data_IF_437224831177
#
_entry.id   IF_437224831177
#
_cell.length_a   1.000
_cell.length_b   1.000
_cell.length_c   1.000
_cell.angle_alpha   90.00
_cell.angle_beta   90.00
_cell.angle_gamma   90.00
#
_symmetry.space_group_name_H-M   'P 1'
#
loop_
_entity.id
_entity.type
_entity.pdbx_description
1 polymer ?
#
# COMPACT_ATOMS: atom_id res chain seq x y z
N UNK A 1 -12.09 7.98 -59.23
CA UNK A 1 -13.20 7.59 -57.96
C UNK A 1 -12.28 7.47 -56.94
N UNK A 2 -11.61 8.69 -56.22
CA UNK A 2 -11.25 8.62 -55.04
C UNK A 2 -11.95 9.03 -53.84
N UNK A 3 -12.30 7.85 -52.95
CA UNK A 3 -13.20 8.19 -51.95
C UNK A 3 -12.09 7.57 -50.44
N UNK A 4 -12.26 9.21 -50.01
CA UNK A 4 -12.46 9.51 -48.75
C UNK A 4 -12.13 8.28 -47.51
N UNK A 5 -10.67 8.08 -47.05
CA UNK A 5 -10.58 8.24 -45.41
C UNK A 5 -10.49 9.62 -44.42
N UNK A 6 -11.98 9.75 -44.49
CA UNK A 6 -11.70 10.38 -42.73
C UNK A 6 -11.63 9.93 -41.96
N UNK A 7 -10.13 9.68 -41.46
CA UNK A 7 -9.42 9.49 -40.19
C UNK A 7 -10.01 10.60 -39.13
N UNK A 8 -11.08 9.77 -37.96
CA UNK A 8 -11.51 10.73 -36.86
C UNK A 8 -10.18 10.83 -35.97
N UNK A 9 -9.74 11.99 -35.77
CA UNK A 9 -8.73 12.66 -35.09
C UNK A 9 -9.67 13.04 -33.65
N UNK A 10 -9.03 11.79 -33.15
CA UNK A 10 -9.49 11.65 -31.30
C UNK A 10 -9.10 13.06 -31.11
N UNK A 11 -9.57 13.90 -29.84
CA UNK A 11 -9.38 15.20 -29.47
C UNK A 11 -7.40 14.88 -28.85
N UNK A 12 -6.78 15.77 -29.24
CA UNK A 12 -5.67 15.80 -28.91
C UNK A 12 -5.69 16.77 -27.41
N UNK A 13 -5.16 16.22 -26.08
CA UNK A 13 -5.25 17.12 -25.53
C UNK A 13 -3.74 17.49 -25.87
N UNK A 14 -4.01 19.50 -25.63
CA UNK A 14 -2.55 19.94 -25.94
C UNK A 14 -1.31 19.84 -24.94
N UNK A 15 -0.15 19.20 -24.99
CA UNK A 15 0.68 19.00 -24.54
C UNK A 15 1.04 20.61 -23.40
N UNK A 16 0.90 20.38 -22.17
CA UNK A 16 1.54 21.76 -21.55
C UNK A 16 2.84 22.05 -22.30
N UNK A 17 2.95 23.64 -22.62
CA UNK A 17 3.87 24.37 -23.01
C UNK A 17 4.75 25.05 -21.72
N UNK A 18 6.01 24.92 -22.15
CA UNK A 18 6.67 25.15 -20.91
C UNK A 18 6.98 27.08 -21.31
N UNK A 19 6.27 27.79 -20.29
CA UNK A 19 6.56 29.17 -20.02
C UNK A 19 5.29 30.01 -19.27
N UNK A 20 3.85 29.49 -19.53
CA UNK A 20 2.81 30.01 -18.69
C UNK A 20 2.64 30.58 -17.55
N UNK A 21 2.11 31.45 -16.85
CA UNK A 21 2.10 32.25 -15.88
C UNK A 21 1.85 31.17 -14.52
N UNK A 22 2.04 30.82 -13.27
CA UNK A 22 1.51 29.88 -12.40
C UNK A 22 0.04 29.90 -12.20
N UNK A 23 -0.65 30.79 -12.94
CA UNK A 23 -1.97 31.09 -12.24
C UNK A 23 -2.79 30.31 -13.71
N UNK A 24 -2.52 30.15 -14.75
CA UNK A 24 -3.57 29.89 -15.87
C UNK A 24 -3.44 28.40 -16.34
N UNK A 25 -2.16 28.13 -15.51
CA UNK A 25 -2.20 26.18 -16.52
C UNK A 25 -3.54 25.48 -15.92
N UNK A 26 -3.73 24.72 -17.35
CA UNK A 26 -4.47 24.15 -17.02
C UNK A 26 -5.32 22.71 -16.02
N UNK A 27 -6.23 22.54 -15.15
CA UNK A 27 -5.82 21.77 -14.18
C UNK A 27 -6.65 20.57 -15.19
N UNK A 28 -5.61 19.51 -14.62
CA UNK A 28 -6.57 18.18 -15.09
C UNK A 28 -7.06 17.49 -13.96
N UNK A 29 -8.18 17.89 -13.69
CA UNK A 29 -9.22 16.90 -12.53
C UNK A 29 -9.33 15.11 -12.88
N UNK A 30 -10.20 15.42 -14.09
CA UNK A 30 -10.35 14.08 -14.64
C UNK A 30 -8.96 13.35 -14.55
N UNK A 31 -8.33 13.52 -15.05
CA UNK A 31 -6.39 13.05 -14.82
C UNK A 31 -6.37 12.70 -13.41
N UNK A 32 -6.58 13.45 -12.13
CA UNK A 32 -6.88 13.04 -10.63
C UNK A 32 -7.97 12.01 -10.28
N UNK A 33 -9.09 12.44 -10.98
CA UNK A 33 -9.98 10.90 -10.39
C UNK A 33 -9.47 9.93 -11.18
N UNK A 34 -9.22 9.70 -12.09
CA UNK A 34 -8.62 8.29 -12.64
C UNK A 34 -7.74 7.54 -12.02
N UNK A 35 -6.17 9.00 -11.61
CA UNK A 35 -5.63 8.01 -10.99
C UNK A 35 -6.04 8.04 -9.35
N UNK A 36 -7.47 8.71 -8.72
CA UNK A 36 -7.68 7.98 -7.51
C UNK A 36 -8.58 6.85 -7.14
N UNK A 37 -9.13 6.52 -8.82
CA UNK A 37 -9.65 5.23 -9.07
C UNK A 37 -8.85 3.91 -9.66
N UNK A 38 -7.78 4.34 -10.13
CA UNK A 38 -6.52 4.04 -9.89
C UNK A 38 -6.02 2.91 -8.49
N UNK A 39 -5.60 3.83 -7.51
CA UNK A 39 -5.20 3.87 -6.19
C UNK A 39 -6.22 2.80 -5.52
N UNK A 40 -7.15 2.98 -5.87
CA UNK A 40 -8.19 2.41 -5.35
C UNK A 40 -8.03 1.25 -5.79
N UNK A 41 -8.28 1.02 -6.91
CA UNK A 41 -8.07 -0.52 -7.14
C UNK A 41 -6.86 -1.16 -7.49
N UNK A 42 -5.56 -0.84 -7.14
CA UNK A 42 -4.77 -1.31 -6.48
C UNK A 42 -4.32 -1.32 -5.06
N UNK A 43 -4.80 -0.47 -4.15
CA UNK A 43 -5.15 -0.91 -2.47
C UNK A 43 -5.89 -1.56 -2.49
N UNK A 44 -6.93 -2.32 -3.50
CA UNK A 44 -8.12 -2.97 -2.90
C UNK A 44 -7.33 -4.59 -3.57
N UNK A 45 -6.61 -4.51 -4.85
CA UNK A 45 -6.18 -5.90 -5.29
C UNK A 45 -4.72 -6.63 -4.59
N UNK A 46 -4.28 -5.19 -3.75
CA UNK A 46 -3.01 -5.68 -2.89
C UNK A 46 -3.69 -6.20 -1.85
N UNK A 47 -4.79 -6.23 -0.86
CA UNK A 47 -5.37 -6.80 0.45
C UNK A 47 -6.31 -7.25 0.20
N UNK A 48 -6.67 -7.25 -0.50
CA UNK A 48 -8.31 -8.37 -0.82
C UNK A 48 -7.59 -9.88 -0.74
N UNK A 49 -6.44 -10.13 -0.54
CA UNK A 49 -5.88 -11.75 -0.08
C UNK A 49 -6.14 -11.86 1.46
N UNK A 50 -5.72 -11.09 2.18
CA UNK A 50 -6.00 -10.69 3.34
C UNK A 50 -7.70 -11.57 3.87
N UNK A 51 -8.30 -11.23 3.29
CA UNK A 51 -10.09 -10.89 3.74
C UNK A 51 -10.22 -12.58 3.08
N UNK A 52 -9.43 -13.19 1.98
CA UNK A 52 -9.87 -14.16 1.28
C UNK A 52 -9.08 -15.45 1.52
N UNK A 53 -8.29 -15.13 2.64
CA UNK A 53 -7.32 -15.97 2.89
C UNK A 53 -7.31 -17.64 2.80
N UNK A 54 -8.37 -18.08 4.33
CA UNK A 54 -8.86 -18.84 3.98
C UNK A 54 -9.60 -20.02 3.34
N UNK A 55 -10.58 -19.29 2.49
CA UNK A 55 -11.15 -20.07 1.51
C UNK A 55 -10.10 -19.91 -0.09
N UNK A 56 -9.22 -19.30 -0.12
CA UNK A 56 -8.13 -19.15 -1.22
C UNK A 56 -7.05 -20.79 -0.60
N UNK A 57 -7.08 -20.70 0.47
CA UNK A 57 -5.89 -21.56 0.80
C UNK A 57 -6.69 -23.37 0.87
N UNK A 58 -7.78 -23.41 1.08
CA UNK A 58 -8.90 -24.36 0.95
C UNK A 58 -9.04 -25.09 -0.44
N UNK A 59 -9.70 -24.45 -1.33
CA UNK A 59 -9.37 -24.19 -2.72
C UNK A 59 -8.17 -24.50 -3.74
N UNK A 60 -7.26 -24.14 -3.43
CA UNK A 60 -5.65 -24.36 -3.88
C UNK A 60 -4.94 -25.34 -3.51
N UNK A 61 -5.80 -26.10 -2.65
CA UNK A 61 -5.17 -27.17 -1.63
C UNK A 61 -3.69 -27.16 -1.28
N UNK A 62 -3.76 -25.70 -0.55
CA UNK A 62 -2.35 -25.19 0.46
C UNK A 62 -2.63 -25.05 1.85
N UNK A 63 -1.42 -24.54 2.12
CA UNK A 63 -1.63 -24.07 3.32
C UNK A 63 -2.36 -22.79 3.52
N UNK A 64 -2.55 -22.02 4.98
CA UNK A 64 -2.90 -20.74 4.74
C UNK A 64 -1.58 -19.86 4.78
N UNK A 65 -0.01 -20.65 5.59
CA UNK A 65 0.87 -20.00 4.86
C UNK A 65 1.12 -20.05 3.65
N UNK A 66 1.09 -20.90 3.04
CA UNK A 66 1.35 -21.13 1.76
C UNK A 66 0.50 -19.73 0.66
N UNK A 67 -0.75 -19.92 1.49
CA UNK A 67 -1.67 -18.92 0.41
C UNK A 67 -0.86 -17.27 0.98
N UNK A 68 -0.97 -17.40 2.12
CA UNK A 68 -0.04 -15.68 2.35
C UNK A 68 1.09 -15.39 1.78
N UNK A 69 2.04 -16.14 1.52
CA UNK A 69 3.15 -15.95 0.37
C UNK A 69 2.77 -15.43 -0.85
N UNK A 70 1.18 -15.36 -1.48
CA UNK A 70 0.91 -14.20 -2.23
C UNK A 70 1.42 -13.22 -2.09
N UNK A 71 1.08 -12.57 -0.68
CA UNK A 71 1.86 -11.02 -0.35
C UNK A 71 2.89 -10.87 -0.22
N UNK A 72 3.67 -11.97 0.15
CA UNK A 72 5.48 -11.64 0.19
C UNK A 72 5.91 -11.93 -1.45
N UNK A 73 5.32 -12.69 -1.95
CA UNK A 73 5.95 -12.45 -3.52
C UNK A 73 5.42 -11.02 -4.37
N UNK A 74 4.22 -10.43 -3.98
CA UNK A 74 4.11 -9.06 -4.40
C UNK A 74 5.02 -7.90 -3.88
N UNK A 75 5.29 -8.09 -2.67
CA UNK A 75 6.02 -7.11 -1.40
C UNK A 75 7.58 -7.44 -2.62
N UNK A 76 7.96 -8.52 -2.89
CA UNK A 76 9.54 -8.40 -3.57
C UNK A 76 9.48 -8.14 -4.77
N UNK A 77 8.41 -8.43 -5.75
CA UNK A 77 8.31 -7.67 -7.13
C UNK A 77 8.14 -5.91 -7.21
N UNK A 78 7.56 -5.62 -5.95
CA UNK A 78 7.06 -4.39 -5.68
C UNK A 78 8.82 -3.41 -5.54
N UNK A 79 9.35 -4.06 -4.75
CA UNK A 79 10.51 -4.06 -4.14
C UNK A 79 11.20 -3.76 -5.68
N UNK A 80 11.76 -4.85 -6.62
CA UNK A 80 12.60 -4.53 -7.95
C UNK A 80 11.82 -3.82 -8.43
N UNK A 81 10.46 -3.77 -9.32
CA UNK A 81 9.97 -2.77 -9.79
C UNK A 81 10.24 -1.36 -9.30
N UNK A 82 10.15 -0.86 -8.07
CA UNK A 82 10.54 0.37 -7.35
C UNK A 82 11.85 0.75 -7.42
N UNK A 83 12.90 -0.09 -7.69
CA UNK A 83 14.32 0.19 -7.90
C UNK A 83 14.59 0.29 -9.36
N UNK A 84 13.87 -0.47 -10.21
CA UNK A 84 14.37 -0.63 -11.40
C UNK A 84 13.32 0.21 -12.50
N UNK A 85 12.47 0.29 -11.95
CA UNK A 85 11.07 1.31 -13.24
C UNK A 85 11.47 2.86 -13.19
N UNK A 86 12.60 3.26 -12.82
CA UNK A 86 13.06 4.79 -13.19
C UNK A 86 14.28 4.32 -13.88
N UNK A 87 14.54 3.96 -13.97
CA UNK A 87 15.96 3.40 -15.01
C UNK A 87 15.32 3.09 -16.65
N UNK A 88 14.43 1.67 -16.08
CA UNK A 88 13.93 0.99 -17.65
C UNK A 88 12.51 1.70 -18.07
N UNK A 89 11.84 2.37 -17.52
CA UNK A 89 11.48 3.80 -18.52
C UNK A 89 11.63 5.10 -18.04
N UNK A 90 13.04 5.55 -18.26
CA UNK A 90 13.49 6.64 -17.87
C UNK A 90 13.17 7.83 -19.48
N UNK A 91 13.07 6.93 -20.68
CA UNK A 91 13.04 7.77 -21.88
C UNK A 91 10.81 7.87 -22.04
N UNK A 92 9.98 7.04 -21.14
CA UNK A 92 9.01 6.56 -21.44
C UNK A 92 7.58 7.96 -21.21
N UNK A 93 7.35 7.79 -21.71
CA UNK A 93 6.17 8.74 -21.66
C UNK A 93 5.33 8.87 -20.54
N UNK A 94 5.00 9.42 -19.42
CA UNK A 94 4.45 9.17 -18.12
C UNK A 94 3.06 8.75 -18.20
N UNK A 95 2.38 9.39 -18.99
CA UNK A 95 1.06 8.50 -19.47
C UNK A 95 0.82 7.53 -20.20
N UNK A 96 1.89 7.01 -21.18
CA UNK A 96 2.14 5.19 -21.74
C UNK A 96 2.42 4.69 -20.83
N UNK A 97 3.19 5.14 -19.11
CA UNK A 97 3.51 4.01 -18.57
C UNK A 97 2.62 3.77 -17.36
N UNK A 98 1.43 4.79 -16.90
CA UNK A 98 0.73 4.57 -15.85
C UNK A 98 -0.17 3.81 -16.91
N UNK A 99 -1.06 3.94 -18.25
CA UNK A 99 -1.91 3.06 -18.62
C UNK A 99 -0.99 1.45 -18.48
N UNK A 100 0.64 1.05 -19.04
CA UNK A 100 0.72 -0.06 -19.09
C UNK A 100 0.53 -0.80 -17.42
N UNK A 101 0.84 -0.14 -16.77
CA UNK A 101 0.68 -0.28 -15.03
C UNK A 101 -0.82 -0.81 -14.95
N UNK A 102 -1.44 -0.19 -15.00
CA UNK A 102 -3.14 -0.20 -15.06
C UNK A 102 -3.32 -1.07 -15.69
N UNK A 103 -2.92 -1.66 -17.22
CA UNK A 103 -3.58 -2.44 -18.45
C UNK A 103 -2.68 -3.89 -17.20
N UNK A 104 -1.34 -4.12 -16.58
CA UNK A 104 -0.79 -5.02 -15.97
C UNK A 104 -1.62 -5.25 -14.60
N UNK A 105 -2.07 -4.15 -14.00
CA UNK A 105 -3.04 -4.94 -13.09
C UNK A 105 -4.39 -4.89 -13.02
N UNK A 106 -4.96 -4.81 -13.98
CA UNK A 106 -6.15 -5.47 -15.37
C UNK A 106 -5.73 -7.05 -15.55
N UNK A 107 -4.75 -7.35 -16.03
CA UNK A 107 -4.04 -8.74 -16.25
C UNK A 107 -3.86 -9.58 -15.13
N UNK A 108 -3.52 -8.82 -14.09
CA UNK A 108 -3.28 -9.58 -12.48
C UNK A 108 -4.30 -9.71 -12.14
N UNK A 109 -5.37 -9.36 -11.83
CA UNK A 109 -6.64 -9.36 -11.24
C UNK A 109 -7.52 -10.36 -12.04
N UNK A 110 -7.23 -10.76 -13.83
CA UNK A 110 -7.94 -12.00 -14.37
C UNK A 110 -7.02 -12.56 -14.47
N UNK A 111 -5.91 -12.91 -14.14
CA UNK A 111 -4.87 -14.41 -13.54
C UNK A 111 -5.31 -14.74 -12.38
N UNK A 112 -5.67 -13.76 -11.77
CA UNK A 112 -5.87 -14.39 -9.89
C UNK A 112 -7.38 -14.98 -10.10
N UNK A 113 -8.18 -14.22 -10.54
CA UNK A 113 -9.26 -14.71 -10.73
C UNK A 113 -9.75 -15.62 -11.48
N UNK A 114 -9.04 -15.94 -12.30
CA UNK A 114 -9.18 -17.43 -13.19
C UNK A 114 -8.27 -18.37 -12.83
N UNK A 115 -7.42 -18.29 -11.59
CA UNK A 115 -6.35 -19.38 -11.37
C UNK A 115 -6.80 -20.79 -10.80
N UNK A 116 -6.25 -21.65 -11.71
CA UNK A 116 -7.03 -23.19 -11.25
C UNK A 116 -5.71 -23.49 -10.07
N UNK A 117 -4.51 -23.61 -10.00
CA UNK A 117 -3.89 -23.87 -8.96
C UNK A 117 -2.60 -22.49 -8.66
N UNK A 118 -2.03 -22.68 -7.77
CA UNK A 118 -0.82 -21.99 -6.55
C UNK A 118 -0.50 -21.64 -7.65
N UNK A 119 0.74 -21.96 -8.78
CA UNK A 119 2.00 -21.47 -9.44
C UNK A 119 1.20 -20.13 -10.18
N UNK A 120 -0.21 -20.03 -10.50
CA UNK A 120 -1.30 -19.08 -11.44
C UNK A 120 -1.31 -17.95 -10.42
N UNK A 121 -2.01 -18.60 -9.10
CA UNK A 121 -2.42 -17.70 -8.20
C UNK A 121 -0.96 -16.79 -8.54
N UNK A 122 0.35 -17.41 -7.84
CA UNK A 122 1.41 -16.88 -7.34
C UNK A 122 2.08 -15.84 -8.76
N UNK A 123 2.06 -16.49 -9.83
CA UNK A 123 2.26 -15.21 -11.24
C UNK A 123 1.33 -13.99 -10.85
N UNK A 124 -0.23 -14.14 -11.19
CA UNK A 124 -0.78 -12.94 -10.77
C UNK A 124 -0.37 -11.74 -9.61
N UNK A 125 -0.16 -12.25 -8.67
CA UNK A 125 0.63 -11.57 -7.40
C UNK A 125 1.74 -11.08 -7.48
N UNK A 126 2.72 -11.44 -8.17
CA UNK A 126 4.31 -11.33 -8.87
C UNK A 126 3.61 -9.88 -9.93
N UNK A 127 2.50 -10.29 -11.08
CA UNK A 127 2.22 -8.73 -11.62
C UNK A 127 1.31 -7.76 -10.94
N UNK A 128 1.31 -7.89 -10.14
CA UNK A 128 0.59 -6.99 -9.00
C UNK A 128 1.40 -6.21 -8.29
N UNK A 129 2.77 -6.78 -8.04
CA UNK A 129 3.44 -6.24 -7.07
C UNK A 129 4.35 -5.37 -8.15
N UNK A 130 4.81 -5.87 -9.91
CA UNK A 130 5.39 -5.03 -10.57
C UNK A 130 4.42 -3.52 -10.48
N UNK A 131 3.04 -3.50 -10.17
CA UNK A 131 2.05 -2.58 -10.78
C UNK A 131 2.42 -1.75 -9.48
N UNK A 132 2.31 -2.13 -7.91
CA UNK A 132 2.47 -1.29 -6.74
C UNK A 132 3.85 -0.71 -7.09
N UNK A 133 4.86 -1.32 -7.06
CA UNK A 133 6.56 -0.61 -7.23
C UNK A 133 6.60 -0.32 -8.17
N UNK A 134 6.04 -0.17 -9.10
CA UNK A 134 5.85 0.97 -10.24
C UNK A 134 5.12 2.04 -10.28
N UNK A 135 3.81 1.88 -9.79
CA UNK A 135 3.06 3.31 -9.94
C UNK A 135 3.26 3.98 -8.65
N UNK A 136 3.38 3.38 -7.25
CA UNK A 136 3.59 4.44 -6.25
C UNK A 136 5.47 5.04 -6.15
N UNK A 137 6.26 4.30 -6.80
CA UNK A 137 7.41 5.59 -7.52
C UNK A 137 7.00 6.45 -8.48
N UNK A 138 6.10 7.07 -8.83
CA UNK A 138 5.85 7.79 -10.13
C UNK A 138 4.50 8.03 -9.84
N UNK A 139 3.47 8.09 -8.87
CA UNK A 139 1.68 8.61 -9.19
C UNK A 139 1.97 9.96 -8.29
N UNK A 140 2.94 10.08 -7.14
CA UNK A 140 2.29 11.67 -6.34
C UNK A 140 2.82 12.41 -7.51
N UNK A 141 4.18 12.08 -8.27
CA UNK A 141 4.70 13.22 -9.00
C UNK A 141 3.98 13.36 -9.84
N UNK A 142 3.92 12.77 -10.63
CA UNK A 142 2.37 12.86 -11.96
C UNK A 142 1.51 13.42 -11.34
N UNK A 143 0.66 13.24 -10.47
CA UNK A 143 -0.39 14.30 -9.62
C UNK A 143 0.09 15.30 -9.25
N UNK A 144 1.09 15.78 -9.29
CA UNK A 144 1.51 17.01 -8.87
C UNK A 144 1.43 18.27 -10.28
N UNK A 145 1.76 17.10 -11.52
CA UNK A 145 2.26 18.16 -12.74
C UNK A 145 0.68 18.06 -13.26
N UNK A 146 -0.26 17.43 -12.83
CA UNK A 146 -1.34 17.44 -13.25
C UNK A 146 -2.34 19.06 -13.07
N UNK A 147 -1.92 19.64 -11.78
CA UNK A 147 -2.18 20.97 -11.61
C UNK A 147 -1.70 21.41 -11.27
N UNK A 148 -2.02 23.44 -11.16
CA UNK A 148 -1.25 24.10 -11.07
C UNK A 148 -1.00 24.27 -9.24
N UNK A 149 0.18 24.74 -8.90
CA UNK A 149 0.86 24.79 -7.66
C UNK A 149 0.33 24.88 -6.20
N UNK A 150 -0.40 26.33 -6.56
CA UNK A 150 -1.55 25.86 -6.13
C UNK A 150 -2.80 24.96 -5.53
N UNK A 151 -2.90 24.28 -6.33
CA UNK A 151 -4.04 22.94 -5.89
C UNK A 151 -3.55 22.06 -6.08
N UNK A 152 -1.75 21.66 -5.65
CA UNK A 152 -1.34 20.46 -5.36
C UNK A 152 -2.28 20.08 -4.06
N UNK A 153 -2.06 20.55 -3.18
CA UNK A 153 -2.58 19.95 -1.75
C UNK A 153 -4.14 19.31 -1.81
N UNK A 154 -4.75 19.98 -2.66
CA UNK A 154 -6.23 19.28 -3.03
C UNK A 154 -5.95 18.15 -3.93
N UNK A 155 -5.21 18.18 -4.92
CA UNK A 155 -5.08 16.81 -5.35
C UNK A 155 -4.27 15.92 -5.29
N UNK A 156 -3.69 16.21 -4.15
CA UNK A 156 -3.23 15.03 -3.55
C UNK A 156 -4.14 14.44 -2.02
N UNK A 157 -4.48 15.18 -1.79
CA UNK A 157 -5.76 14.64 -0.79
C UNK A 157 -6.76 14.00 -1.25
N UNK A 158 -7.19 14.33 -2.59
CA UNK A 158 -8.32 13.21 -3.92
C UNK A 158 -7.75 12.46 -3.99
N UNK A 159 -6.22 12.37 -4.32
CA UNK A 159 -5.46 11.03 -5.03
C UNK A 159 -5.24 10.07 -3.69
N UNK A 160 -5.27 10.24 -2.97
CA UNK A 160 -4.84 9.55 -1.43
C UNK A 160 -6.50 9.16 -0.44
N UNK A 161 -7.61 10.14 -1.06
CA UNK A 161 -8.69 9.69 -0.73
C UNK A 161 -9.23 8.17 -1.45
N UNK A 162 -8.65 7.78 -2.84
CA UNK A 162 -9.05 6.37 -3.29
C UNK A 162 -8.28 5.49 -2.25
N UNK A 163 -6.77 6.14 -1.90
CA UNK A 163 -6.22 5.24 -0.69
C UNK A 163 -6.98 4.40 0.27
N UNK A 164 -7.41 5.62 1.00
CA UNK A 164 -8.84 5.67 2.34
C UNK A 164 -9.39 4.62 2.04
N UNK A 165 -10.44 4.95 1.05
CA UNK A 165 -11.78 3.90 0.52
C UNK A 165 -11.45 2.97 0.50
N UNK A 166 -10.35 2.33 -0.15
CA UNK A 166 -10.05 0.87 -0.72
C UNK A 166 -9.91 0.31 0.78
N UNK A 167 -8.88 1.18 1.77
CA UNK A 167 -8.56 0.64 3.41
C UNK A 167 -9.83 0.34 3.72
N UNK A 168 -11.03 0.91 3.76
CA UNK A 168 -12.22 0.85 4.56
C UNK A 168 -12.91 -0.57 3.67
N UNK A 169 -12.88 -0.42 2.39
CA UNK A 169 -14.10 -0.87 1.66
C UNK A 169 -13.53 -2.20 1.41
N UNK A 170 -12.06 -2.24 0.62
CA UNK A 170 -11.80 -3.71 -0.08
C UNK A 170 -11.73 -5.01 0.83
N UNK A 171 -11.05 -5.05 2.22
CA UNK A 171 -11.67 -6.18 2.92
C UNK A 171 -12.48 -6.91 3.26
N UNK A 172 -13.95 -5.81 3.97
CA UNK A 172 -14.96 -6.31 4.03
C UNK A 172 -15.95 -6.51 2.81
N UNK A 173 -15.84 -5.86 1.67
CA UNK A 173 -16.13 -6.22 0.53
C UNK A 173 -15.88 -7.86 -0.16
N UNK A 174 -14.20 -7.85 0.13
CA UNK A 174 -13.91 -9.08 -0.07
C UNK A 174 -13.95 -10.25 0.07
N UNK A 175 -14.25 -10.19 1.82
CA UNK A 175 -14.86 -11.39 2.59
C UNK A 175 -15.99 -11.49 2.10
N UNK A 176 -16.93 -10.39 1.85
CA UNK A 176 -18.49 -10.46 1.94
C UNK A 176 -18.50 -11.19 0.58
N UNK A 177 -18.32 -10.99 -1.05
CA UNK A 177 -17.97 -11.34 -1.65
C UNK A 177 -17.19 -12.66 -2.28
N UNK A 178 -16.04 -12.97 -1.01
CA UNK A 178 -15.73 -14.75 -1.19
C UNK A 178 -16.30 -15.68 -0.42
N UNK A 179 -17.43 -14.61 0.34
CA UNK A 179 -18.37 -15.95 0.65
C UNK A 179 -19.85 -15.60 -0.15
N UNK A 180 -20.12 -15.38 -1.25
CA UNK A 180 -21.17 -15.31 -1.98
C UNK A 180 -20.75 -15.62 -2.97
N UNK A 181 -19.77 -15.12 -3.85
CA UNK A 181 -19.56 -15.63 -5.34
C UNK A 181 -17.68 -16.51 -5.69
N UNK A 182 -17.22 -16.86 -4.49
CA UNK A 182 -16.03 -17.09 -4.20
C UNK A 182 -15.43 -16.00 -4.63
N UNK A 183 -13.65 -16.53 -3.74
CA UNK A 183 -12.28 -15.68 -4.05
C UNK A 183 -12.45 -15.45 -5.01
N UNK A 184 -12.73 -16.03 -6.42
CA UNK A 184 -12.39 -15.86 -7.74
C UNK A 184 -13.30 -14.59 -8.44
N UNK A 185 -13.99 -14.85 -7.89
CA UNK A 185 -15.07 -14.27 -8.07
C UNK A 185 -15.06 -12.53 -7.69
N UNK A 186 -14.80 -12.46 -6.33
CA UNK A 186 -14.29 -11.09 -5.68
C UNK A 186 -13.07 -10.50 -6.70
N UNK A 187 -11.96 -10.94 -6.92
CA UNK A 187 -11.09 -10.87 -7.72
C UNK A 187 -11.46 -10.53 -9.33
N UNK A 188 -12.22 -10.99 -9.80
CA UNK A 188 -13.15 -10.28 -11.08
C UNK A 188 -13.71 -9.56 -11.20
N UNK A 189 -14.46 -8.85 -9.79
CA UNK A 189 -14.99 -7.88 -9.55
C UNK A 189 -14.08 -6.89 -9.79
N UNK A 190 -13.11 -6.64 -9.46
CA UNK A 190 -11.50 -5.39 -9.75
C UNK A 190 -11.65 -5.41 -11.11
N UNK A 191 -11.64 -6.69 -11.96
CA UNK A 191 -11.73 -6.19 -13.74
C UNK A 191 -11.92 -4.85 -14.32
N UNK A 192 -13.70 -5.15 -14.04
CA UNK A 192 -14.04 -4.11 -14.88
C UNK A 192 -13.96 -2.56 -13.88
N UNK A 193 -13.44 -2.53 -12.92
CA UNK A 193 -13.01 -1.12 -12.10
C UNK A 193 -11.71 -1.20 -12.53
N UNK A 194 -11.13 -1.97 -12.65
CA UNK A 194 -9.23 -1.90 -13.62
C UNK A 194 -9.64 -1.02 -15.26
N UNK A 195 -10.65 -1.81 -15.70
CA UNK A 195 -11.13 -1.69 -17.44
C UNK A 195 -11.52 0.03 -16.89
N UNK A 196 -12.34 0.20 -16.40
CA UNK A 196 -12.67 2.02 -16.26
C UNK A 196 -11.37 2.98 -15.70
N UNK A 197 -11.11 2.39 -15.09
CA UNK A 197 -9.61 3.34 -14.70
C UNK A 197 -8.84 3.46 -15.71
N UNK A 198 -8.33 2.58 -16.20
CA UNK A 198 -7.63 2.39 -18.01
C UNK A 198 -8.12 3.72 -18.61
N UNK A 199 -9.36 2.97 -19.31
CA UNK A 199 -10.70 3.88 -19.93
C UNK A 199 -10.25 5.28 -19.40
N UNK A 200 -10.49 5.98 -18.42
CA UNK A 200 -10.62 7.19 -18.04
C UNK A 200 -9.25 7.49 -17.75
N UNK A 201 -8.16 6.98 -17.43
CA UNK A 201 -6.86 7.49 -17.59
C UNK A 201 -6.62 8.17 -18.82
N UNK A 202 -6.79 6.89 -19.94
CA UNK A 202 -6.37 7.09 -21.06
C UNK A 202 -6.97 8.43 -21.82
N UNK A 203 -8.11 8.88 -21.58
CA UNK A 203 -9.24 9.97 -22.42
C UNK A 203 -8.35 11.12 -21.44
N UNK A 204 -8.44 11.08 -19.74
CA UNK A 204 -7.89 12.52 -19.12
C UNK A 204 -6.83 12.80 -18.82
N UNK A 205 -5.52 11.66 -18.39
CA UNK A 205 -4.27 12.55 -18.64
C UNK A 205 -4.19 12.70 -20.00
N UNK A 206 -2.85 14.26 -19.97
CA UNK A 206 -1.88 14.51 -20.73
C UNK A 206 -1.00 13.66 -21.22
N UNK A 207 -0.92 13.81 -22.51
CA UNK A 207 0.77 13.43 -22.65
C UNK A 207 1.96 14.41 -22.05
N UNK A 208 2.75 13.60 -20.75
CA UNK A 208 3.76 13.84 -19.93
C UNK A 208 4.84 13.62 -20.77
N UNK A 209 5.74 13.87 -21.47
CA UNK A 209 7.07 13.18 -21.63
C UNK A 209 7.92 13.16 -20.59
N UNK A 210 9.13 12.45 -20.96
CA UNK A 210 9.96 12.00 -19.52
C UNK A 210 10.74 13.13 -19.32
N UNK A 211 10.63 13.82 -18.08
CA UNK A 211 11.31 14.76 -17.68
C UNK A 211 13.17 14.96 -18.08
N UNK A 212 13.54 15.85 -18.49
CA UNK A 212 15.15 15.40 -18.92
C UNK A 212 15.94 14.77 -17.62
N UNK A 213 16.77 13.54 -17.55
CA UNK A 213 17.49 13.53 -17.09
C UNK A 213 18.52 14.56 -15.92
N UNK A 214 17.83 14.90 -14.64
CA UNK A 214 18.53 15.54 -14.03
C UNK A 214 19.44 13.92 -13.03
N UNK A 215 20.84 13.93 -13.47
CA UNK A 215 21.47 13.22 -12.99
C UNK A 215 20.98 13.05 -11.63
N UNK A 216 19.40 11.94 -10.96
CA UNK A 216 19.94 11.77 -9.66
C UNK A 216 20.79 10.51 -9.50
N UNK A 217 22.05 10.42 -9.74
CA UNK A 217 23.35 10.14 -9.67
C UNK A 217 23.90 9.86 -8.06
N UNK A 218 22.78 9.83 -7.07
CA UNK A 218 23.03 9.36 -5.84
C UNK A 218 23.06 7.68 -5.84
N UNK A 219 23.85 7.11 -5.47
CA UNK A 219 23.35 5.55 -4.74
C UNK A 219 22.26 5.72 -3.64
N UNK A 220 21.43 5.45 -3.86
CA UNK A 220 20.17 5.39 -2.53
C UNK A 220 20.68 5.28 -1.10
N UNK A 221 21.29 4.12 -1.61
CA UNK A 221 21.86 3.51 0.25
C UNK A 221 22.98 4.19 0.34
N UNK A 222 23.62 5.42 -0.09
CA UNK A 222 24.31 6.39 0.81
C UNK A 222 23.74 7.10 1.81
N UNK A 223 22.39 6.81 1.96
CA UNK A 223 21.57 7.87 2.80
C UNK A 223 21.69 6.73 4.26
N UNK A 224 22.21 5.48 4.05
CA UNK A 224 22.21 4.42 5.37
C UNK A 224 23.51 4.60 5.47
N UNK A 225 23.84 5.47 5.73
CA UNK A 225 25.41 5.46 6.25
C UNK A 225 24.98 6.93 7.26
N UNK A 226 23.77 7.39 7.02
CA UNK A 226 23.56 8.77 8.38
C UNK A 226 23.18 7.45 9.51
N UNK A 227 23.47 7.50 10.00
CA UNK A 227 23.17 6.09 11.65
C UNK A 227 21.52 6.87 11.80
N UNK A 228 21.37 8.43 11.64
CA UNK A 228 19.28 8.49 12.44
C UNK A 228 18.93 7.92 11.13
N UNK A 229 19.35 8.27 9.67
CA UNK A 229 18.40 7.82 8.58
C UNK A 229 18.59 6.16 8.73
N UNK A 230 19.58 5.35 8.90
CA UNK A 230 19.94 3.99 9.45
C UNK A 230 18.44 3.64 10.73
N UNK A 231 18.53 4.03 11.50
CA UNK A 231 17.91 3.46 12.58
C UNK A 231 16.48 3.91 12.30
N UNK A 232 16.20 5.09 12.17
CA UNK A 232 14.48 5.61 11.93
C UNK A 232 14.21 4.23 10.25
N UNK A 233 14.79 4.34 9.42
CA UNK A 233 14.72 2.87 7.81
C UNK A 233 14.62 1.67 8.81
N UNK A 234 15.39 1.21 9.87
CA UNK A 234 14.95 0.45 10.65
C UNK A 234 14.58 0.04 11.46
N UNK A 235 13.87 0.62 11.98
CA UNK A 235 12.22 0.92 12.83
C UNK A 235 11.16 1.13 11.81
N UNK A 236 10.94 1.64 10.96
CA UNK A 236 9.75 1.84 9.87
C UNK A 236 9.62 0.45 9.71
N UNK A 237 11.34 -0.77 9.03
CA UNK A 237 11.06 -2.29 8.56
C UNK A 237 10.49 -3.16 9.90
N UNK A 238 11.17 -2.69 10.74
CA UNK A 238 10.47 -3.80 11.85
C UNK A 238 8.97 -3.38 11.75
N UNK A 239 8.28 -2.18 12.34
CA UNK A 239 7.14 -1.99 12.49
C UNK A 239 6.16 -2.54 11.47
N UNK A 240 6.61 -2.57 10.47
CA UNK A 240 5.67 -2.76 8.96
C UNK A 240 6.21 -4.44 8.67
N UNK A 241 6.71 -4.97 9.55
CA UNK A 241 7.41 -6.32 9.62
C UNK A 241 5.98 -7.21 10.45
N UNK A 242 6.33 -6.23 12.17
CA UNK A 242 5.37 -6.63 12.81
C UNK A 242 3.93 -6.57 12.86
N UNK A 243 3.71 -5.75 12.02
CA UNK A 243 2.34 -5.32 11.56
C UNK A 243 1.88 -6.69 10.44
N UNK A 244 2.73 -6.91 9.60
CA UNK A 244 2.07 -7.95 8.60
C UNK A 244 2.49 -9.32 9.08
N UNK A 245 3.24 -9.55 9.91
CA UNK A 245 3.16 -10.83 10.63
C UNK A 245 1.60 -11.40 10.87
N UNK A 246 1.01 -10.37 11.68
CA UNK A 246 -0.21 -10.28 12.62
C UNK A 246 -1.58 -10.27 11.40
N UNK A 247 -1.42 -8.87 10.81
CA UNK A 247 -2.59 -8.68 9.75
C UNK A 247 -2.96 -9.59 8.51
N UNK A 248 -1.57 -10.14 8.08
CA UNK A 248 -2.06 -11.06 7.09
C UNK A 248 -3.07 -12.52 7.64
N UNK A 249 -2.46 -12.78 8.44
CA UNK A 249 -3.55 -13.98 9.01
C UNK A 249 -4.60 -13.83 10.10
N UNK A 250 -5.11 -12.23 10.42
CA UNK A 250 -5.91 -12.12 11.04
C UNK A 250 -7.74 -12.68 10.56
N UNK A 251 -7.70 -13.07 9.17
CA UNK A 251 -8.86 -13.97 9.13
C UNK A 251 -8.99 -15.14 9.86
N UNK A 252 -7.84 -15.91 9.07
CA UNK A 252 -7.95 -17.28 10.06
C UNK A 252 -7.76 -17.23 11.88
N UNK A 253 -6.93 -16.52 12.04
CA UNK A 253 -7.56 -16.45 13.63
C UNK A 253 -8.52 -15.96 13.67
N UNK A 254 -9.56 -14.90 13.41
CA UNK A 254 -11.21 -14.50 13.77
C UNK A 254 -11.65 -16.28 13.08
N UNK A 255 -11.45 -16.76 12.15
CA UNK A 255 -12.23 -18.24 12.02
C UNK A 255 -11.78 -19.66 13.10
N UNK A 256 -10.37 -19.31 13.24
CA UNK A 256 -10.20 -20.30 14.28
C UNK A 256 -10.25 -20.39 15.66
N UNK A 257 -9.67 -19.19 16.22
CA UNK A 257 -9.44 -19.16 17.64
C UNK A 257 -10.60 -17.98 18.14
N UNK A 258 -11.34 -17.03 17.00
CA UNK A 258 -12.34 -16.29 18.01
C UNK A 258 -13.79 -17.28 17.22
N UNK A 259 -13.59 -17.68 16.57
CA UNK A 259 -15.02 -18.66 15.78
C UNK A 259 -15.98 -18.14 15.86
N UNK A 260 -15.69 -16.55 14.61
CA UNK A 260 -16.96 -15.72 13.98
C UNK A 260 -17.14 -16.45 13.11
N UNK A 261 -18.86 -15.68 12.35
CA UNK A 261 -19.26 -16.23 11.43
C UNK A 261 -18.75 -15.37 10.20
N UNK A 262 -19.07 -15.93 9.10
CA UNK A 262 -18.77 -14.49 7.74
C UNK A 262 -19.05 -12.88 7.87
N UNK A 263 -20.72 -12.67 8.60
CA UNK A 263 -21.04 -11.49 8.83
C UNK A 263 -20.37 -10.80 9.80
N UNK A 264 -19.78 -11.19 10.87
CA UNK A 264 -18.92 -10.82 11.83
C UNK A 264 -17.34 -10.07 11.81
N UNK A 265 -17.44 -11.37 10.85
CA UNK A 265 -16.05 -11.23 10.53
C UNK A 265 -15.67 -10.33 9.09
N UNK A 266 -16.96 -9.93 8.44
CA UNK A 266 -16.85 -8.70 7.79
C UNK A 266 -17.20 -7.35 8.74
N UNK A 267 -17.51 -7.38 9.32
CA UNK A 267 -17.85 -6.31 9.97
C UNK A 267 -16.22 -5.81 11.17
N UNK A 268 -16.01 -6.74 11.47
CA UNK A 268 -14.55 -6.14 11.72
C UNK A 268 -13.80 -6.06 11.32
N UNK A 269 -13.63 -6.11 9.74
CA UNK A 269 -12.58 -5.50 8.86
C UNK A 269 -13.41 -4.58 8.27
N UNK A 270 -14.72 -4.26 8.73
CA UNK A 270 -15.25 -2.96 7.92
C UNK A 270 -14.70 -1.81 9.24
N UNK A 271 -14.74 -2.48 10.65
CA UNK A 271 -14.62 -1.46 11.92
C UNK A 271 -12.93 -1.04 11.51
N UNK A 272 -12.20 -2.41 11.33
CA UNK A 272 -10.65 -1.82 11.28
C UNK A 272 -10.31 -0.85 9.67
N UNK A 273 -10.92 -0.83 9.32
CA UNK A 273 -10.35 0.02 7.80
C UNK A 273 -11.35 1.36 8.09
N UNK A 274 -12.44 1.67 8.81
CA UNK A 274 -13.37 2.86 9.66
C UNK A 274 -12.13 3.32 10.85
N UNK A 275 -11.83 2.75 11.70
CA UNK A 275 -10.95 3.02 12.51
C UNK A 275 -10.08 3.63 12.08
N UNK A 276 -9.30 3.01 11.06
CA UNK A 276 -7.83 3.59 9.97
C UNK A 276 -7.89 4.61 9.89
N UNK A 277 -9.43 5.30 9.17
CA UNK A 277 -9.67 6.69 8.79
C UNK A 277 -9.62 7.75 9.42
N UNK A 278 -9.71 6.92 11.07
CA UNK A 278 -10.09 8.10 12.17
C UNK A 278 -8.42 8.09 12.51
N UNK A 279 -7.77 7.12 13.04
CA UNK A 279 -6.96 7.20 13.20
C UNK A 279 -5.75 8.02 12.05
N UNK A 280 -5.97 8.15 10.61
CA UNK A 280 -5.35 9.36 9.64
C UNK A 280 -5.63 10.37 9.81
N UNK A 281 -6.80 10.79 10.37
CA UNK A 281 -7.70 12.03 10.67
C UNK A 281 -6.85 12.46 11.61
N UNK A 282 -6.70 11.82 12.68
CA UNK A 282 -6.03 12.26 14.54
C UNK A 282 -4.45 12.47 14.25
N UNK A 283 -3.91 11.29 13.52
CA UNK A 283 -2.43 12.02 13.65
C UNK A 283 -1.81 12.67 13.61
N UNK A 284 -2.39 13.91 12.56
CA UNK A 284 -1.45 15.18 12.55
C UNK A 284 -1.47 15.96 13.74
N UNK A 285 -2.63 16.02 14.83
CA UNK A 285 -2.61 16.61 15.74
C UNK A 285 -1.67 15.91 17.00
N UNK A 286 -1.25 14.54 17.20
CA UNK A 286 -0.30 14.04 17.90
C UNK A 286 0.93 14.21 17.12
N UNK A 287 1.62 14.15 16.25
CA UNK A 287 2.50 14.56 15.36
C UNK A 287 3.34 15.77 15.78
N UNK A 288 2.18 16.92 16.01
CA UNK A 288 2.44 18.20 16.32
C UNK A 288 2.75 18.88 17.89
N UNK A 289 2.22 17.76 18.72
CA UNK A 289 2.44 17.88 19.65
C UNK A 289 4.11 16.84 20.28
N UNK A 290 4.50 16.15 19.43
CA UNK A 290 5.82 15.39 19.58
C UNK A 290 6.00 13.72 18.44
N UNK A 291 6.16 14.17 17.41
CA UNK A 291 6.34 13.73 16.44
C UNK A 291 6.87 12.01 17.31
N UNK A 292 8.22 12.15 17.93
CA UNK A 292 9.18 10.84 18.23
C UNK A 292 8.25 9.99 19.28
N UNK A 293 7.64 10.81 19.90
CA UNK A 293 6.57 10.34 21.17
C UNK A 293 5.87 9.45 20.48
N UNK A 294 5.09 10.15 19.27
CA UNK A 294 4.18 9.52 18.47
C UNK A 294 4.63 8.06 18.13
N UNK A 295 5.61 8.15 17.13
CA UNK A 295 6.57 7.48 16.91
C UNK A 295 7.29 6.00 17.95
N UNK A 296 7.01 6.27 18.94
CA UNK A 296 7.21 4.93 19.84
C UNK A 296 6.13 4.62 20.17
N UNK A 297 4.98 5.37 20.71
CA UNK A 297 3.66 4.98 21.21
C UNK A 297 3.23 4.12 20.31
N UNK A 298 2.95 4.54 19.14
CA UNK A 298 2.08 3.52 18.22
C UNK A 298 2.25 2.20 17.96
N UNK A 299 3.57 1.80 17.91
CA UNK A 299 4.01 0.25 17.29
C UNK A 299 3.82 -0.32 19.36
N UNK A 300 4.59 0.17 19.97
CA UNK A 300 3.86 0.15 21.30
C UNK A 300 2.58 -0.91 21.75
N UNK A 301 1.41 0.49 21.62
CA UNK A 301 0.36 0.19 21.71
C UNK A 301 0.11 -0.77 20.95
N UNK A 302 0.38 -0.92 19.62
CA UNK A 302 0.17 -2.46 18.44
C UNK A 302 0.77 -3.84 19.45
N UNK A 303 1.88 -3.19 19.92
CA UNK A 303 2.40 -5.24 20.77
C UNK A 303 1.59 -4.79 21.60
N UNK A 304 0.85 -4.02 22.37
CA UNK A 304 0.30 -4.38 23.90
C UNK A 304 -1.24 -5.20 22.99
N UNK A 305 -1.87 -4.98 21.50
CA UNK A 305 -2.87 -5.05 21.10
C UNK A 305 -2.73 -6.72 20.70
N UNK A 306 -1.55 -6.91 20.27
CA UNK A 306 -1.28 -7.92 19.98
C UNK A 306 -1.21 -8.99 20.83
N UNK A 307 -0.58 -8.58 22.24
CA UNK A 307 -0.35 -9.62 23.30
C UNK A 307 -1.88 -9.64 24.19
N UNK A 308 -2.73 -8.59 23.74
CA UNK A 308 -3.97 -8.56 24.23
C UNK A 308 -4.98 -9.53 23.71
N UNK A 309 -4.76 -9.64 22.00
CA UNK A 309 -5.31 -10.59 21.45
C UNK A 309 -4.91 -12.26 21.73
N UNK A 310 -3.71 -12.64 21.56
CA UNK A 310 -3.08 -13.76 22.47
C UNK A 310 -4.40 -14.52 23.78
N UNK A 311 -4.08 -13.23 24.67
CA UNK A 311 -5.20 -13.65 25.92
C UNK A 311 -6.42 -13.48 25.90
N UNK A 312 -7.33 -13.00 24.67
CA UNK A 312 -8.52 -12.81 25.08
C UNK A 312 -9.24 -13.21 23.18
N UNK A 313 -8.49 -13.83 22.25
CA UNK A 313 -8.60 -13.88 21.17
C UNK A 313 -9.46 -14.68 20.90
N UNK A 314 -10.36 -15.92 21.98
CA UNK A 314 -11.62 -16.95 22.20
C UNK A 314 -13.09 -16.08 22.33
N UNK A 315 -12.54 -14.29 22.62
CA UNK A 315 -13.73 -13.51 23.23
C UNK A 315 -13.98 -12.90 21.48
N UNK A 316 -15.13 -12.71 21.24
CA UNK A 316 -15.65 -11.86 19.79
C UNK A 316 -15.99 -10.05 20.67
N UNK A 317 -16.16 -9.65 21.46
CA UNK A 317 -16.35 -8.34 21.92
C UNK A 317 -14.83 -7.58 22.23
N UNK A 318 -13.68 -8.18 23.01
CA UNK A 318 -12.49 -7.89 23.01
C UNK A 318 -11.81 -7.92 21.89
N UNK A 319 -11.73 -8.95 21.16
CA UNK A 319 -11.68 -8.53 19.82
C UNK A 319 -11.75 -8.03 19.12
N UNK A 320 -13.18 -7.38 18.62
CA UNK A 320 -13.70 -6.62 17.81
C UNK A 320 -13.31 -4.82 18.38
N UNK A 321 -13.00 -4.81 19.48
CA UNK A 321 -12.51 -3.62 20.06
C UNK A 321 -10.77 -3.77 19.80
N UNK A 322 -10.48 -4.48 20.19
CA UNK A 322 -8.94 -4.21 19.97
C UNK A 322 -8.20 -4.50 18.59
N UNK A 323 -8.82 -5.23 17.43
CA UNK A 323 -8.76 -4.80 15.92
C UNK A 323 -9.29 -3.70 15.27
N UNK A 324 -9.89 -3.05 15.69
CA UNK A 324 -10.55 -1.70 15.47
C UNK A 324 -9.31 -0.72 15.85
N UNK A 325 -8.74 -0.60 17.33
CA UNK A 325 -7.39 0.19 17.72
C UNK A 325 -6.63 -0.26 17.04
N UNK A 326 -6.40 -1.75 16.63
CA UNK A 326 -5.40 -1.83 15.31
C UNK A 326 -5.34 -1.20 14.19
N UNK A 327 -6.52 -1.35 13.88
CA UNK A 327 -6.68 -0.67 11.96
C UNK A 327 -6.43 0.76 12.50
N UNK A 328 -6.80 1.66 13.45
CA UNK A 328 -6.47 3.45 13.52
C UNK A 328 -5.02 3.48 13.40
N UNK A 329 -4.25 2.49 15.00
CA UNK A 329 -2.52 2.85 15.00
C UNK A 329 -1.95 2.69 13.72
N UNK A 330 -2.07 1.02 12.74
CA UNK A 330 -1.98 0.65 11.64
C UNK A 330 -1.92 1.34 10.65
N UNK A 331 -3.41 2.48 10.18
CA UNK A 331 -3.24 3.39 9.42
C UNK A 331 -2.68 4.76 9.37
N UNK A 332 -2.59 5.12 10.55
CA UNK A 332 -1.91 6.15 10.76
C UNK A 332 -0.58 6.54 10.85
N UNK A 333 0.17 5.03 10.96
CA UNK A 333 1.78 5.21 11.22
C UNK A 333 2.20 5.37 10.22
N UNK A 334 1.93 5.47 8.73
CA UNK A 334 2.62 5.55 7.70
C UNK A 334 2.67 7.22 7.71
N UNK A 335 1.94 7.72 7.97
CA UNK A 335 1.85 9.31 7.77
C UNK A 335 2.98 10.03 8.96
N UNK A 336 2.76 9.34 9.80
CA UNK A 336 3.95 9.53 10.62
C UNK A 336 5.81 9.49 10.57
N UNK A 337 5.96 8.02 9.56
CA UNK A 337 7.08 8.56 9.26
C UNK A 337 7.55 8.75 7.69
N UNK A 338 6.10 9.12 7.02
CA UNK A 338 6.55 10.11 5.80
C UNK A 338 6.88 11.34 6.38
N UNK A 339 6.33 11.69 7.71
CA UNK A 339 6.45 13.17 8.15
C UNK A 339 8.03 13.42 9.07
N UNK A 340 8.13 12.03 9.43
CA UNK A 340 9.53 11.86 9.63
C UNK A 340 10.71 12.33 8.77
N UNK A 341 10.48 11.35 7.76
CA UNK A 341 11.20 11.02 6.56
C UNK A 341 11.69 12.90 6.08
N UNK A 342 10.53 13.46 5.17
CA UNK A 342 10.58 15.19 5.04
C UNK A 342 11.40 15.58 6.17
N UNK A 343 11.40 15.67 7.62
CA UNK A 343 12.63 16.65 8.32
C UNK A 343 14.03 16.38 8.26
N UNK A 344 13.67 15.20 8.45
CA UNK A 344 15.36 14.15 8.40
C UNK A 344 16.39 14.08 6.58
N UNK A 345 15.71 14.38 5.73
CA UNK A 345 15.60 14.21 4.34
C UNK A 345 15.29 15.56 3.76
N UNK A 346 15.15 16.57 3.98
CA UNK A 346 14.70 17.62 3.31
C UNK A 346 15.52 17.88 2.13
N UNK A 347 16.56 18.11 1.68
CA UNK A 347 17.16 17.98 0.83
C UNK A 347 17.06 16.81 -0.73
N UNK A 348 16.57 15.56 -0.02
CA UNK A 348 16.78 14.29 -0.43
C UNK A 348 15.59 13.64 -0.50
N UNK A 349 14.44 13.94 -0.41
CA UNK A 349 13.33 13.71 -0.17
C UNK A 349 12.44 12.56 -1.03
N UNK A 350 12.91 12.98 -2.85
CA UNK A 350 12.48 11.97 -3.67
C UNK A 350 13.52 10.53 -3.32
N UNK A 351 14.64 10.68 -3.16
CA UNK A 351 15.52 9.23 -3.28
C UNK A 351 14.92 8.68 -1.80
N UNK A 352 15.06 9.25 -0.68
CA UNK A 352 14.46 9.34 0.80
C UNK A 352 13.29 8.14 0.67
N UNK A 353 12.29 8.83 -0.05
CA UNK A 353 10.56 8.38 0.07
C UNK A 353 10.80 6.80 -1.19
N UNK A 354 11.70 7.32 -2.12
CA UNK A 354 11.83 5.60 -2.64
C UNK A 354 12.32 4.58 -1.84
N UNK A 355 13.69 5.41 -0.74
CA UNK A 355 14.07 4.06 0.18
C UNK A 355 13.09 3.52 0.84
N UNK A 356 12.37 4.50 1.21
CA UNK A 356 11.21 4.43 2.40
C UNK A 356 10.20 3.35 2.11
N UNK A 357 9.70 3.32 0.58
CA UNK A 357 8.94 2.42 0.24
C UNK A 357 9.51 1.03 -0.25
N UNK A 358 10.29 1.03 -0.81
CA UNK A 358 11.54 -0.27 -0.60
C UNK A 358 11.04 -1.28 0.35
N UNK A 359 11.59 -0.27 1.85
CA UNK A 359 11.47 -1.07 2.72
C UNK A 359 10.58 -1.54 3.44
N UNK A 360 9.61 -0.67 3.04
CA UNK A 360 8.28 -1.36 3.76
C UNK A 360 7.88 -2.35 2.83
N UNK A 361 7.88 -2.17 1.67
CA UNK A 361 7.39 -3.28 0.85
C UNK A 361 8.46 -4.95 1.03
N UNK A 362 9.58 -4.58 1.05
CA UNK A 362 10.37 -5.52 1.54
C UNK A 362 9.99 -6.50 2.89
N UNK A 363 10.32 -5.51 4.17
CA UNK A 363 9.11 -5.82 5.53
C UNK A 363 8.10 -6.06 5.61
N UNK A 364 6.99 -5.87 4.26
CA UNK A 364 5.93 -6.57 3.99
C UNK A 364 5.87 -8.07 4.06
N UNK A 365 6.73 -8.02 2.72
CA UNK A 365 6.69 -9.51 2.35
C UNK A 365 7.35 -10.43 3.12
N UNK A 366 8.34 -10.13 4.58
CA UNK A 366 9.22 -11.24 4.85
C UNK A 366 8.00 -10.90 6.34
N UNK A 367 7.24 -9.92 6.53
CA UNK A 367 6.58 -9.95 7.42
C UNK A 367 5.41 -11.30 7.77
N UNK A 368 4.63 -10.96 6.27
CA UNK A 368 3.91 -12.09 5.59
C UNK A 368 4.41 -13.37 5.68
N UNK A 369 5.90 -13.63 5.13
CA UNK A 369 6.43 -14.89 5.00
C UNK A 369 6.92 -15.30 6.28
N UNK A 370 7.46 -14.44 7.56
CA UNK A 370 7.44 -15.20 8.39
C UNK A 370 6.08 -15.62 9.70
N UNK A 371 5.57 -14.98 9.06
CA UNK A 371 4.10 -14.80 9.69
C UNK A 371 3.29 -16.17 9.17
N UNK A 372 3.61 -16.69 8.28
CA UNK A 372 2.97 -18.05 7.59
C UNK A 372 4.28 -19.36 8.01
N UNK A 373 5.20 -19.19 8.12
CA UNK A 373 6.12 -19.93 8.71
C UNK A 373 5.67 -20.15 10.25
N UNK A 374 5.31 -19.00 10.91
CA UNK A 374 4.64 -19.28 12.37
C UNK A 374 3.48 -19.99 12.22
N UNK A 375 2.84 -19.98 11.50
CA UNK A 375 1.42 -20.42 11.44
C UNK A 375 0.75 -21.53 11.36
N UNK A 376 2.10 -22.06 10.34
CA UNK A 376 1.65 -23.51 9.82
C UNK A 376 2.28 -24.43 10.76
N UNK A 377 3.65 -23.99 11.22
CA UNK A 377 4.37 -24.73 12.20
C UNK A 377 3.93 -24.42 13.75
N UNK A 378 3.40 -23.23 14.15
CA UNK A 378 3.58 -23.37 15.98
C UNK A 378 2.33 -22.27 15.96
N UNK A 379 0.97 -22.30 15.21
CA UNK A 379 -0.27 -21.60 15.26
C UNK A 379 -0.23 -20.12 14.96
N UNK A 380 -1.39 -19.75 15.24
CA UNK A 380 -1.61 -18.42 14.83
C UNK A 380 -1.45 -17.55 16.81
N UNK A 381 -1.15 -18.43 17.76
CA UNK A 381 -0.63 -17.58 18.73
C UNK A 381 0.86 -16.75 18.58
N UNK A 382 1.54 -18.02 17.99
CA UNK A 382 3.18 -17.71 18.02
C UNK A 382 3.04 -16.67 16.84
N UNK A 383 2.22 -16.40 15.92
CA UNK A 383 2.24 -15.20 15.03
C UNK A 383 1.93 -14.36 15.63
N UNK A 384 1.06 -14.10 16.41
CA UNK A 384 0.48 -12.65 17.10
C UNK A 384 1.75 -12.88 18.28
N UNK A 385 2.12 -13.24 18.62
CA UNK A 385 3.25 -12.77 19.84
C UNK A 385 4.60 -12.83 18.98
N UNK A 386 5.11 -13.38 18.02
CA UNK A 386 6.21 -12.64 17.55
C UNK A 386 5.45 -11.30 16.50
N UNK A 387 4.39 -10.65 16.00
CA UNK A 387 4.13 -9.30 15.89
C UNK A 387 4.25 -8.45 17.34
N UNK A 388 3.65 -8.85 17.93
CA UNK A 388 4.16 -8.41 19.47
C UNK A 388 5.75 -8.16 19.72
N UNK A 389 6.89 -8.66 19.45
CA UNK A 389 8.27 -9.03 19.70
C UNK A 389 8.88 -8.12 18.60
N UNK A 390 8.55 -8.21 17.40
CA UNK A 390 8.89 -7.41 16.52
C UNK A 390 8.45 -5.71 16.93
N UNK A 391 7.37 -5.33 16.70
CA UNK A 391 6.51 -4.20 17.30
C UNK A 391 7.18 -3.25 18.43
N UNK A 392 7.41 -4.30 19.64
CA UNK A 392 8.26 -3.98 20.24
C UNK A 392 10.24 -4.00 20.05
N UNK A 393 10.34 -3.75 19.26
CA UNK A 393 11.93 -3.80 18.52
C UNK A 393 11.71 -2.74 17.77
N UNK A 394 10.45 -2.20 17.11
CA UNK A 394 10.54 -1.33 16.29
C UNK A 394 10.06 -0.05 17.44
N UNK A 395 9.23 0.47 18.28
CA UNK A 395 9.57 1.11 19.52
C UNK A 395 10.43 1.11 20.09
N UNK A 396 11.49 0.21 20.28
CA UNK A 396 12.94 0.43 21.12
C UNK A 396 13.54 1.38 19.71
N UNK A 397 13.42 1.05 18.62
CA UNK A 397 14.25 1.92 17.43
C UNK A 397 13.60 3.10 17.05
N UNK A 398 12.28 3.31 17.22
CA UNK A 398 12.30 4.69 17.04
C UNK A 398 12.18 5.43 18.28
N UNK A 399 13.10 4.71 19.43
CA UNK A 399 13.18 5.21 20.54
C UNK A 399 14.28 6.13 20.71
N UNK A 400 15.90 4.83 19.88
CA UNK A 400 16.97 5.12 19.89
C UNK A 400 17.11 6.20 18.65
N UNK A 401 16.46 6.39 17.90
CA UNK A 401 16.27 7.32 16.90
C UNK A 401 16.20 9.34 17.57
N UNK A 402 14.92 8.90 18.04
CA UNK A 402 14.69 10.00 19.35
C UNK A 402 16.18 10.39 19.83
N UNK A 403 16.86 9.84 20.87
CA UNK A 403 17.34 10.22 21.13
C UNK A 403 19.23 10.63 20.55
N UNK A 404 18.76 10.41 19.26
CA UNK A 404 20.22 10.32 18.04
C UNK A 404 19.74 11.92 17.71
N UNK A 405 18.43 12.19 17.61
CA UNK A 405 18.02 13.19 17.06
C UNK A 405 18.38 14.54 17.69
N UNK A 406 17.72 14.22 19.47
CA UNK A 406 18.19 15.07 20.35
C UNK A 406 19.55 15.47 20.47
N UNK A 407 20.30 14.55 20.23
CA UNK A 407 21.65 14.71 20.50
C UNK A 407 22.58 15.47 19.52
N UNK A 408 21.91 15.37 18.22
CA UNK A 408 22.09 16.46 17.24
C UNK A 408 22.24 18.00 17.31
N UNK A 409 21.12 17.96 17.56
CA UNK A 409 20.50 19.58 17.76
C UNK A 409 20.96 20.21 19.35
N UNK A 410 21.61 19.36 19.75
CA UNK A 410 21.68 19.98 21.48
C UNK A 410 23.67 20.24 21.23
#
# INVERSE_FOLDING_TARGET
MSALHSEAALPRVAPIAPGMPAGDAPAFWGGILAMTLCVFTLIASEFMPVSLLTPMAADLHVSEGWAGYGIAISGAFAVLASLSISTLAASMNRKTLLLLLTGLMCASALVVGLATNYAMYMAGRALIGVVVGGFWSMSVAVAMRLVPSAKVPRALAIFNGGNALATVVAAPLGSYLGGTIGWRGAFLCLVPVALLALAWQWFSLPSMPAAPRVAAGGNVFKLLRNRLVALGMLAVGMFFMGQFVLFTYVRPFLESVTRVGLPTLSMILLVIGLAGVVGTVLIGTFLRRGMYRTLVAIPLLMAVIALCLVAFGGEVVPVFVLLGLWGMLATAAPTGWWSWLAQVLPGDAEAGGGLLVAMVQLCIAFGSTVGGILADGHGLRATFMASAALLLVASLLAWRTARLHGAQGA
#
